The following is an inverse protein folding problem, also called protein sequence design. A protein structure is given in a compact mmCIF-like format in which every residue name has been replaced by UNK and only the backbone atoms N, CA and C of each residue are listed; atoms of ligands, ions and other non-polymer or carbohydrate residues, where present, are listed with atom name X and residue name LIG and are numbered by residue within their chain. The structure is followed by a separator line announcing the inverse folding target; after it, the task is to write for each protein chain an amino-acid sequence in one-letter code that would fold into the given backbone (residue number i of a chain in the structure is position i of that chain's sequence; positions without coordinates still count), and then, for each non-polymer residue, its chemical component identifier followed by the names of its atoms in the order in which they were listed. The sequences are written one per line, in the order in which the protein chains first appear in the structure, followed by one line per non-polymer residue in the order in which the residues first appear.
data_IF_509108566913
#
_entry.id   IF_509108566913
#
_cell.length_a   1.000
_cell.length_b   1.000
_cell.length_c   1.000
_cell.angle_alpha   90.00
_cell.angle_beta   90.00
_cell.angle_gamma   90.00
#
_symmetry.space_group_name_H-M   'P 1'
#
loop_
_entity.id
_entity.type
_entity.pdbx_description
1 polymer ?
#
# COMPACT_ATOMS: atom_id res chain seq x y z
N UNK A 1 -30.73 -2.24 -0.80
CA UNK A 1 -29.72 -1.97 -0.29
C UNK A 1 -29.29 -1.38 0.53
N UNK A 2 -28.48 -1.40 1.55
CA UNK A 2 -28.17 0.08 3.09
C UNK A 2 -27.61 0.47 2.36
N UNK A 3 -27.62 1.59 2.81
CA UNK A 3 -26.92 3.39 3.34
C UNK A 3 -25.95 3.20 3.00
N UNK A 4 -25.09 2.34 4.03
CA UNK A 4 -23.88 1.89 4.55
C UNK A 4 -23.35 0.86 3.47
N UNK A 5 -24.01 0.41 2.91
CA UNK A 5 -23.27 -0.53 1.76
C UNK A 5 -22.76 0.09 0.61
N UNK A 6 -24.06 1.16 0.00
CA UNK A 6 -23.91 2.08 -1.07
C UNK A 6 -22.81 3.04 -0.85
N UNK A 7 -22.64 3.71 0.57
CA UNK A 7 -21.63 4.89 1.15
C UNK A 7 -20.12 3.83 0.66
N UNK A 8 -19.70 2.76 1.12
CA UNK A 8 -18.89 1.59 0.96
C UNK A 8 -18.52 1.92 -0.21
N UNK A 9 -19.71 1.34 -1.00
CA UNK A 9 -19.06 1.31 -2.44
C UNK A 9 -18.31 2.17 -3.30
N UNK A 10 -19.50 3.69 -2.93
CA UNK A 10 -18.92 4.59 -3.41
C UNK A 10 -17.41 5.03 -3.18
N UNK A 11 -17.36 4.86 -1.80
CA UNK A 11 -16.00 5.51 -1.07
C UNK A 11 -14.16 4.18 -1.90
N UNK A 12 -14.63 2.96 -1.79
CA UNK A 12 -14.27 2.23 -2.45
C UNK A 12 -13.67 2.43 -3.93
N UNK A 13 -14.53 3.14 -4.36
CA UNK A 13 -14.24 3.79 -6.13
C UNK A 13 -13.75 4.88 -5.68
N UNK A 14 -13.36 5.62 -4.91
CA UNK A 14 -12.22 6.76 -5.27
C UNK A 14 -11.55 6.58 -5.06
N UNK A 15 -10.01 7.38 -5.89
CA UNK A 15 -8.53 6.90 -6.51
C UNK A 15 -7.81 7.01 -4.78
N UNK A 16 -8.48 7.91 -3.94
CA UNK A 16 -7.59 7.99 -2.41
C UNK A 16 -7.93 7.19 -1.14
N UNK A 17 -8.52 5.92 -1.55
CA UNK A 17 -9.87 5.26 -0.81
C UNK A 17 -8.41 4.56 0.22
N UNK A 18 -7.35 4.30 0.42
CA UNK A 18 -6.23 3.59 0.86
C UNK A 18 -5.87 4.86 1.40
N UNK A 19 -5.57 6.13 1.41
CA UNK A 19 -5.30 7.24 1.95
C UNK A 19 -5.71 7.67 3.12
N UNK A 20 -7.21 7.18 3.10
CA UNK A 20 -8.57 7.70 3.57
C UNK A 20 -8.35 6.36 4.63
N UNK A 21 -8.15 5.14 4.47
CA UNK A 21 -7.93 4.03 5.75
C UNK A 21 -7.26 4.60 6.32
N UNK A 22 -5.87 5.05 5.65
CA UNK A 22 -4.54 5.17 6.69
C UNK A 22 -4.50 6.09 8.01
N UNK A 23 -5.67 6.98 7.83
CA UNK A 23 -6.16 8.12 8.79
C UNK A 23 -6.70 7.26 9.77
N UNK A 24 -7.84 6.06 9.69
CA UNK A 24 -8.26 5.37 10.97
C UNK A 24 -7.47 4.44 11.67
N UNK A 25 -6.24 3.60 10.64
CA UNK A 25 -5.50 3.24 10.82
C UNK A 25 -4.12 3.21 10.85
N UNK A 26 -3.29 3.64 11.99
CA UNK A 26 -2.41 4.09 12.15
C UNK A 26 -0.97 2.78 12.44
N UNK A 27 -0.75 2.50 11.36
CA UNK A 27 0.26 0.91 11.17
C UNK A 27 1.83 1.80 11.67
N UNK A 28 2.33 1.64 12.88
CA UNK A 28 3.50 1.68 13.30
C UNK A 28 4.57 0.80 12.29
N UNK A 29 5.07 1.77 11.60
CA UNK A 29 6.28 1.48 10.92
C UNK A 29 7.51 0.97 11.26
N UNK A 30 7.56 -1.02 11.40
CA UNK A 30 8.59 -1.28 11.90
C UNK A 30 10.15 -0.81 11.26
N UNK A 31 10.37 0.43 12.00
CA UNK A 31 11.77 -0.19 12.38
C UNK A 31 12.69 0.66 10.56
N UNK A 32 14.32 1.26 10.61
CA UNK A 32 14.61 1.97 9.98
C UNK A 32 15.27 0.40 8.91
N UNK A 33 14.98 0.86 7.70
CA UNK A 33 15.43 0.07 7.04
C UNK A 33 17.27 -0.18 6.63
N UNK A 34 17.85 -1.51 7.02
CA UNK A 34 19.12 -1.79 6.61
C UNK A 34 19.50 -1.45 5.53
N UNK A 35 20.49 -0.35 5.29
CA UNK A 35 20.95 0.20 3.63
C UNK A 35 22.15 -0.71 3.69
N UNK A 36 22.28 -1.81 2.54
CA UNK A 36 23.53 -2.13 1.70
C UNK A 36 24.87 -1.10 1.81
N UNK A 37 25.46 -1.04 3.04
CA UNK A 37 26.98 0.03 2.92
C UNK A 37 27.39 -0.20 2.00
N UNK A 38 28.28 -1.19 1.26
CA UNK A 38 29.00 -1.47 -0.08
C UNK A 38 28.01 -0.07 -1.51
N UNK A 39 27.04 -0.56 -1.44
CA UNK A 39 26.37 0.45 -2.51
C UNK A 39 25.71 1.32 -2.60
N UNK A 40 25.91 2.08 -0.79
CA UNK A 40 25.85 3.05 -0.18
C UNK A 40 26.78 3.98 -0.73
N UNK A 41 28.25 3.52 -0.37
CA UNK A 41 29.81 4.07 -0.46
C UNK A 41 29.81 4.24 -1.83
N UNK A 42 28.93 3.32 -2.93
CA UNK A 42 29.20 3.62 -4.34
C UNK A 42 28.17 4.87 -4.83
N UNK A 43 26.88 5.35 -3.93
CA UNK A 43 26.22 6.19 -3.97
C UNK A 43 26.93 7.55 -3.69
N UNK A 44 27.39 7.47 -2.47
CA UNK A 44 28.52 8.44 -2.31
C UNK A 44 29.69 8.76 -2.71
N UNK A 45 30.48 8.16 -3.52
CA UNK A 45 31.14 8.66 -4.36
C UNK A 45 30.74 8.83 -5.77
N UNK A 46 29.86 8.48 -5.99
CA UNK A 46 28.78 8.82 -7.37
C UNK A 46 28.32 10.38 -7.17
N UNK A 47 28.04 10.72 -5.80
CA UNK A 47 27.33 12.08 -5.44
C UNK A 47 28.67 12.97 -5.28
N UNK A 48 30.05 12.58 -4.60
CA UNK A 48 30.83 13.24 -4.97
C UNK A 48 31.77 13.84 -5.99
N UNK A 49 31.70 12.58 -6.75
CA UNK A 49 32.04 13.22 -8.34
C UNK A 49 31.40 13.60 -9.20
N UNK A 50 30.19 13.74 -8.92
CA UNK A 50 29.33 14.23 -9.18
C UNK A 50 28.89 13.29 -10.56
N UNK A 51 28.99 12.04 -10.53
CA UNK A 51 28.85 11.15 -11.86
C UNK A 51 27.26 10.62 -11.89
N UNK A 52 26.74 11.33 -12.89
CA UNK A 52 25.34 10.87 -13.04
C UNK A 52 25.11 9.22 -13.24
N UNK A 53 25.74 8.86 -14.06
CA UNK A 53 25.59 7.43 -14.53
C UNK A 53 25.86 6.51 -13.48
N UNK A 54 26.50 6.71 -12.62
CA UNK A 54 26.65 5.56 -11.45
C UNK A 54 25.63 5.95 -10.26
N UNK A 55 24.85 7.54 -10.12
CA UNK A 55 24.41 7.40 -9.13
C UNK A 55 22.87 6.51 -9.45
N UNK A 56 22.99 6.50 -10.89
CA UNK A 56 21.17 5.98 -11.52
C UNK A 56 21.68 4.72 -12.16
N UNK A 57 22.58 3.84 -11.71
CA UNK A 57 22.91 2.69 -12.20
C UNK A 57 21.79 1.78 -12.58
N UNK A 58 20.35 1.57 -12.44
CA UNK A 58 19.81 0.93 -12.76
C UNK A 58 19.85 0.71 -14.25
N UNK A 59 20.14 1.48 -15.09
CA UNK A 59 20.27 1.06 -17.03
C UNK A 59 21.23 2.86 -17.29
N UNK A 60 22.06 2.31 -17.61
CA UNK A 60 23.29 3.42 -18.27
C UNK A 60 23.13 4.36 -19.62
N UNK A 61 21.92 3.56 -20.32
CA UNK A 61 21.08 4.32 -21.40
C UNK A 61 19.94 5.34 -21.13
N UNK A 62 19.74 4.98 -20.32
CA UNK A 62 19.11 6.16 -19.86
C UNK A 62 18.65 7.73 -20.34
N UNK A 63 20.11 7.87 -19.85
CA UNK A 63 20.78 9.23 -20.15
C UNK A 63 20.59 9.86 -21.32
N UNK A 64 21.51 8.78 -22.46
CA UNK A 64 21.12 8.79 -24.24
C UNK A 64 19.49 8.69 -24.36
N UNK A 65 18.62 8.15 -23.72
CA UNK A 65 17.35 8.15 -24.37
C UNK A 65 16.37 9.36 -23.72
N UNK A 66 16.99 9.75 -22.65
CA UNK A 66 16.11 11.01 -22.00
C UNK A 66 16.86 11.54 -21.09
N UNK A 67 17.94 12.87 -21.24
CA UNK A 67 18.90 13.29 -20.66
C UNK A 67 18.44 14.54 -19.88
N UNK A 68 17.62 15.13 -20.53
CA UNK A 68 16.82 16.10 -19.78
C UNK A 68 16.13 15.61 -18.29
N UNK A 69 15.29 14.54 -18.23
CA UNK A 69 14.51 14.01 -17.33
C UNK A 69 16.09 13.18 -16.32
N UNK A 70 17.24 12.67 -16.83
CA UNK A 70 17.99 12.78 -16.13
C UNK A 70 18.63 13.98 -15.04
N UNK A 71 18.76 14.81 -16.18
CA UNK A 71 19.84 16.16 -15.79
C UNK A 71 18.50 16.66 -14.37
N UNK A 72 17.71 16.61 -14.55
CA UNK A 72 15.89 17.23 -13.71
C UNK A 72 16.51 15.98 -12.31
N UNK A 73 15.91 14.80 -12.66
CA UNK A 73 16.17 13.76 -11.28
C UNK A 73 17.38 13.90 -10.55
N UNK A 74 19.05 13.83 -11.35
CA UNK A 74 19.70 14.08 -10.50
C UNK A 74 20.32 15.83 -9.64
N UNK A 75 19.41 16.30 -10.76
CA UNK A 75 19.24 18.20 -9.95
C UNK A 75 18.68 18.16 -8.32
N UNK A 76 17.33 17.30 -8.98
CA UNK A 76 16.38 17.12 -7.06
C UNK A 76 17.09 16.33 -6.69
N UNK A 77 17.95 15.72 -6.78
CA UNK A 77 18.80 14.73 -5.53
C UNK A 77 19.77 15.71 -4.57
N UNK A 78 20.85 16.46 -5.75
CA UNK A 78 21.60 16.99 -5.15
C UNK A 78 21.05 18.41 -4.32
N UNK A 79 19.98 19.13 -4.90
CA UNK A 79 19.46 19.92 -3.68
C UNK A 79 18.74 19.23 -2.50
N UNK A 80 18.53 18.50 -2.78
CA UNK A 80 17.90 17.31 -1.30
C UNK A 80 19.34 17.10 -0.86
N UNK A 81 20.15 16.70 -0.67
CA UNK A 81 21.60 16.53 -0.01
C UNK A 81 21.57 15.20 0.12
N UNK A 82 23.09 14.93 0.46
CA UNK A 82 23.01 12.97 0.60
C UNK A 82 22.38 12.93 2.08
N UNK A 83 22.79 13.77 3.09
CA UNK A 83 22.05 13.04 4.47
C UNK A 83 20.47 12.75 4.28
N UNK A 84 19.72 13.75 3.69
CA UNK A 84 18.06 13.57 3.42
C UNK A 84 18.43 12.29 2.58
N UNK A 85 19.01 12.01 1.31
CA UNK A 85 18.98 11.02 0.55
C UNK A 85 18.99 9.74 1.51
N UNK A 86 19.81 9.74 2.23
CA UNK A 86 20.47 8.49 3.36
C UNK A 86 18.94 8.42 4.36
N UNK A 87 18.41 9.33 4.74
CA UNK A 87 16.98 9.21 5.24
C UNK A 87 16.12 9.10 4.65
N UNK A 88 15.52 9.48 3.81
CA UNK A 88 14.73 8.81 2.69
C UNK A 88 14.64 6.94 2.56
N UNK A 89 16.43 6.52 2.13
CA UNK A 89 16.15 5.65 1.88
C UNK A 89 16.16 4.44 2.77
N UNK A 90 16.39 4.75 3.99
CA UNK A 90 16.58 4.41 5.23
C UNK A 90 15.20 4.62 6.08
N UNK A 91 13.97 5.05 5.31
CA UNK A 91 12.58 4.77 6.07
C UNK A 91 12.15 3.73 5.56
N UNK A 92 10.99 3.28 6.66
CA UNK A 92 10.59 2.19 6.94
C UNK A 92 9.86 1.86 4.77
N UNK A 93 10.08 0.67 4.76
CA UNK A 93 8.93 0.55 3.77
C UNK A 93 7.48 0.76 4.31
N UNK A 94 7.05 1.65 3.05
CA UNK A 94 5.46 2.28 3.06
C UNK A 94 4.93 0.95 3.32
N UNK A 95 3.81 0.92 4.52
CA UNK A 95 2.98 -0.15 4.94
C UNK A 95 2.22 -0.86 3.77
N UNK A 96 2.07 -0.30 3.09
CA UNK A 96 1.25 -0.82 1.75
C UNK A 96 0.95 -2.11 1.18
N UNK A 97 2.27 -2.80 1.63
CA UNK A 97 2.68 -4.19 1.44
C UNK A 97 1.99 -5.03 2.32
N UNK A 98 1.95 -4.97 4.03
CA UNK A 98 1.79 -5.42 5.52
C UNK A 98 1.20 -5.28 5.74
N UNK A 99 -0.19 -4.38 5.29
CA UNK A 99 -1.64 -4.12 5.54
C UNK A 99 -2.55 -5.01 5.46
N UNK A 100 -3.04 -5.89 4.90
CA UNK A 100 -3.56 -6.73 4.26
C UNK A 100 -3.58 -8.01 5.51
N UNK A 101 -2.61 -8.57 5.68
CA UNK A 101 -2.34 -9.18 6.89
C UNK A 101 -2.54 -8.55 8.41
N UNK A 102 -2.54 -7.63 8.39
CA UNK A 102 -2.51 -7.11 9.93
C UNK A 102 -3.70 -6.31 10.13
N UNK A 103 -4.52 -6.09 9.15
CA UNK A 103 -5.91 -5.67 8.41
C UNK A 103 -6.69 -6.70 9.64
N UNK A 104 -6.51 -7.98 8.32
CA UNK A 104 -7.56 -8.98 8.77
C UNK A 104 -6.87 -9.58 10.42
N UNK A 105 -5.79 -9.65 10.84
CA UNK A 105 -5.45 -9.22 12.71
C UNK A 105 -6.32 -8.22 13.26
N UNK A 106 -6.47 -7.33 12.67
CA UNK A 106 -6.89 -6.33 13.46
C UNK A 106 -8.64 -6.60 13.84
N UNK A 107 -9.35 -6.65 12.67
CA UNK A 107 -10.55 -7.30 12.74
C UNK A 107 -10.50 -8.51 13.40
N UNK A 108 -10.04 -9.52 13.42
CA UNK A 108 -9.75 -10.77 14.02
C UNK A 108 -9.67 -10.54 15.88
N UNK A 109 -9.71 -9.12 16.10
CA UNK A 109 -9.54 -8.87 17.62
C UNK A 109 -10.62 -8.65 18.09
N UNK A 110 -11.79 -8.57 17.38
CA UNK A 110 -13.53 -8.11 17.43
C UNK A 110 -13.41 -6.85 17.94
N UNK A 111 -12.27 -5.81 17.64
CA UNK A 111 -12.62 -3.98 17.71
C UNK A 111 -13.80 -3.56 17.11
N UNK A 112 -14.46 -4.16 16.37
CA UNK A 112 -15.66 -3.51 15.48
C UNK A 112 -16.68 -4.09 16.55
N UNK A 113 -16.92 -4.83 17.60
CA UNK A 113 -17.91 -5.50 17.99
C UNK A 113 -19.13 -6.09 17.50
N UNK A 114 -18.53 -6.65 16.10
CA UNK A 114 -19.58 -6.84 15.23
C UNK A 114 -19.12 -8.82 14.92
N UNK A 115 -19.87 -9.72 14.86
CA UNK A 115 -19.45 -11.19 14.83
C UNK A 115 -18.84 -11.19 13.52
N UNK A 116 -17.78 -12.46 13.48
CA UNK A 116 -17.17 -12.70 12.56
C UNK A 116 -17.41 -14.27 12.17
N UNK A 117 -18.06 -14.37 10.52
CA UNK A 117 -18.77 -15.24 10.34
C UNK A 117 -18.28 -16.05 9.01
N UNK A 118 -18.24 -17.04 8.92
CA UNK A 118 -17.91 -17.68 7.78
C UNK A 118 -19.09 -18.10 7.00
N UNK A 119 -18.78 -18.24 5.43
CA UNK A 119 -20.08 -17.95 4.52
C UNK A 119 -21.31 -18.53 4.89
N UNK A 120 -21.25 -19.87 5.05
CA UNK A 120 -22.74 -20.18 5.52
C UNK A 120 -23.57 -19.45 6.53
N UNK A 121 -23.08 -19.06 7.93
CA UNK A 121 -23.61 -18.51 9.05
C UNK A 121 -24.10 -16.92 8.43
N UNK A 122 -22.80 -16.21 7.76
CA UNK A 122 -23.30 -14.90 7.00
C UNK A 122 -23.82 -14.41 6.01
N UNK A 123 -24.47 -15.68 5.64
CA UNK A 123 -25.89 -15.36 4.40
C UNK A 123 -26.84 -15.92 5.41
N UNK A 124 -26.65 -16.71 5.97
CA UNK A 124 -28.37 -17.18 6.97
C UNK A 124 -28.63 -15.68 8.03
N UNK A 125 -27.20 -15.04 8.35
CA UNK A 125 -27.22 -14.02 9.43
C UNK A 125 -27.91 -12.75 8.64
N UNK A 126 -29.25 -12.48 9.30
CA UNK A 126 -29.46 -10.89 8.58
C UNK A 126 -28.82 -9.84 9.53
N UNK A 127 -27.88 -9.63 10.45
CA UNK A 127 -27.74 -8.76 11.28
C UNK A 127 -26.27 -8.25 11.19
N UNK A 128 -25.91 -7.34 11.92
CA UNK A 128 -24.26 -6.71 11.46
C UNK A 128 -23.09 -8.48 11.70
N UNK A 129 -22.70 -8.10 10.62
CA UNK A 129 -21.88 -9.07 10.91
C UNK A 129 -20.12 -8.76 9.64
N UNK A 130 -18.98 -9.80 9.97
CA UNK A 130 -18.17 -9.72 9.03
C UNK A 130 -18.34 -10.84 8.37
N UNK A 131 -17.57 -11.29 6.99
CA UNK A 131 -17.51 -12.58 6.37
C UNK A 131 -15.94 -12.59 6.42
N UNK A 132 -15.61 -13.72 7.57
CA UNK A 132 -14.29 -14.67 7.03
C UNK A 132 -13.95 -15.19 6.45
N UNK A 133 -13.34 -14.77 5.18
CA UNK A 133 -13.32 -15.74 3.81
C UNK A 133 -11.53 -15.03 3.14
N UNK A 134 -11.36 -15.84 2.27
CA UNK A 134 -9.87 -15.87 1.31
C UNK A 134 -10.56 -14.64 0.46
N UNK A 135 -9.40 -13.69 -0.08
CA UNK A 135 -9.44 -12.85 -1.29
C UNK A 135 -10.37 -13.29 -2.67
N UNK A 136 -10.53 -14.59 -2.80
CA UNK A 136 -10.97 -15.18 -3.64
C UNK A 136 -12.07 -15.07 -3.45
N UNK A 137 -12.51 -16.02 -2.39
CA UNK A 137 -14.31 -15.91 -2.07
C UNK A 137 -14.89 -14.85 -1.48
N UNK A 138 -14.65 -13.69 -1.29
CA UNK A 138 -14.68 -12.75 -1.47
C UNK A 138 -15.55 -11.95 -2.72
N UNK A 139 -14.30 -11.73 -3.68
CA UNK A 139 -14.15 -11.44 -4.65
C UNK A 139 -15.65 -11.79 -5.11
N UNK A 140 -15.85 -13.26 -5.57
CA UNK A 140 -16.65 -14.36 -6.25
C UNK A 140 -17.81 -14.00 -4.90
N UNK A 141 -17.99 -13.73 -3.40
CA UNK A 141 -19.41 -13.48 -3.38
C UNK A 141 -19.66 -12.14 -3.44
N UNK A 142 -18.70 -10.90 -3.80
CA UNK A 142 -19.11 -9.66 -4.24
C UNK A 142 -19.65 -9.64 -5.79
N UNK A 143 -19.34 -9.75 -6.82
CA UNK A 143 -19.63 -10.46 -7.89
C UNK A 143 -20.91 -11.07 -7.98
N UNK A 144 -21.04 -12.11 -7.59
CA UNK A 144 -22.83 -12.70 -7.57
C UNK A 144 -23.94 -11.64 -6.65
N UNK A 145 -23.34 -11.40 -5.56
CA UNK A 145 -24.20 -11.05 -4.73
C UNK A 145 -24.36 -9.17 -4.66
N UNK A 146 -23.00 -8.59 -4.88
CA UNK A 146 -23.33 -7.38 -4.55
C UNK A 146 -23.07 -6.68 -5.65
N UNK A 147 -23.19 -7.51 -6.87
CA UNK A 147 -22.96 -6.59 -8.40
C UNK A 147 -21.94 -5.96 -8.63
N UNK A 148 -20.83 -6.52 -7.67
CA UNK A 148 -19.40 -5.76 -8.24
C UNK A 148 -18.66 -6.04 -9.42
N UNK A 149 -17.90 -5.19 -10.36
CA UNK A 149 -17.83 -5.76 -11.60
C UNK A 149 -16.33 -5.01 -11.08
N UNK A 150 -15.94 -4.64 -10.42
CA UNK A 150 -13.71 -4.49 -10.81
C UNK A 150 -13.50 -5.67 -10.19
N UNK A 151 -12.23 -6.10 -11.34
CA UNK A 151 -11.43 -6.98 -11.00
C UNK A 151 -10.68 -6.72 -10.40
N UNK A 152 -10.50 -6.49 -8.85
CA UNK A 152 -9.91 -5.77 -7.83
C UNK A 152 -10.28 -6.56 -6.35
N UNK A 153 -9.28 -7.39 -6.39
CA UNK A 153 -9.42 -7.98 -4.37
C UNK A 153 -10.39 -6.90 -3.41
N UNK A 154 -10.70 -7.54 -2.80
CA UNK A 154 -11.93 -6.68 -1.65
C UNK A 154 -10.60 -7.06 -0.29
N UNK A 155 -10.49 -6.11 0.72
CA UNK A 155 -9.68 -6.05 1.69
C UNK A 155 -10.91 -6.25 2.96
N UNK A 156 -12.10 -6.65 2.51
CA UNK A 156 -13.67 -7.15 3.39
C UNK A 156 -14.74 -6.98 2.97
N UNK A 157 -15.82 -7.53 3.19
CA UNK A 157 -17.10 -7.41 3.32
C UNK A 157 -17.57 -7.47 4.87
N UNK A 158 -18.51 -6.88 4.73
CA UNK A 158 -19.55 -6.44 6.08
C UNK A 158 -20.96 -6.43 5.65
N UNK A 159 -21.65 -7.07 6.90
CA UNK A 159 -23.09 -6.72 6.81
C UNK A 159 -23.78 -6.11 7.26
N UNK A 160 -24.72 -4.77 7.56
CA UNK A 160 -24.74 -3.64 8.62
C UNK A 160 -26.49 -4.10 7.70
#
# INVERSE_FOLDING_TARGET
MNPWIKLSIEFANQRNYLDGLFKVYPTIPEGIRDINKPKWKSIENAYKTQNKIEFLKRDSSAITRNPATIDRLYGRLVELGLDKIWERCSEPKETNRQIGPLFRRWINKGVLGVPILKMEEFLAKKKNAILDASDKEMMDFAKNHLKYNRNKGLDFIGYW
#
